data_IF_548931293835
#
_entry.id   IF_548931293835
#
_cell.length_a   1.000
_cell.length_b   1.000
_cell.length_c   1.000
_cell.angle_alpha   90.00
_cell.angle_beta   90.00
_cell.angle_gamma   90.00
#
_symmetry.space_group_name_H-M   'P 1'
#
loop_
_entity.id
_entity.type
_entity.pdbx_description
1 polymer ?
#
# COMPACT_ATOMS: atom_id res chain seq x y z
N UNK A 1 7.03 -7.69 6.61
CA UNK A 1 6.68 -9.05 6.02
C UNK A 1 7.29 -10.38 6.61
N UNK A 2 9.11 -9.93 7.18
CA UNK A 2 9.87 -10.91 8.34
C UNK A 2 9.03 -11.43 8.98
N UNK A 3 8.55 -10.50 10.10
CA UNK A 3 7.93 -10.44 11.91
C UNK A 3 7.06 -11.94 10.71
N UNK A 4 5.98 -11.62 10.16
CA UNK A 4 4.69 -12.23 9.80
C UNK A 4 5.40 -13.60 9.00
N UNK A 5 6.20 -13.48 8.67
CA UNK A 5 7.60 -14.98 8.40
C UNK A 5 7.46 -15.73 9.24
N UNK A 6 8.15 -15.20 10.84
CA UNK A 6 8.84 -15.79 11.49
C UNK A 6 7.69 -16.50 12.71
N UNK A 7 6.62 -15.52 12.51
CA UNK A 7 5.29 -16.05 13.01
C UNK A 7 4.74 -17.16 12.33
N UNK A 8 4.86 -17.89 11.16
CA UNK A 8 4.57 -18.82 10.50
C UNK A 8 3.56 -18.28 8.95
N UNK A 9 3.15 -17.04 8.93
CA UNK A 9 2.47 -16.85 7.85
C UNK A 9 3.34 -17.21 6.52
N UNK A 10 2.90 -17.63 5.50
CA UNK A 10 3.04 -17.78 4.29
C UNK A 10 3.23 -16.37 3.48
N UNK A 11 4.14 -15.74 3.16
CA UNK A 11 4.45 -14.20 2.19
C UNK A 11 4.44 -14.36 0.92
N UNK A 12 4.02 -13.25 0.40
CA UNK A 12 4.05 -12.91 -1.03
C UNK A 12 4.91 -10.96 -1.03
N UNK A 13 5.78 -11.08 -1.31
CA UNK A 13 6.33 -9.62 -1.46
C UNK A 13 5.80 -9.30 -3.16
N UNK A 14 5.14 -8.59 -3.13
CA UNK A 14 4.36 -7.96 -4.36
C UNK A 14 4.75 -6.54 -4.40
N UNK A 15 5.80 -6.37 -5.81
CA UNK A 15 6.43 -4.79 -5.74
C UNK A 15 6.39 -4.80 -7.55
N UNK A 16 6.77 -3.36 -7.74
CA UNK A 16 6.98 -3.18 -9.49
C UNK A 16 8.67 -3.79 -9.39
N UNK A 17 9.82 -3.95 -8.36
CA UNK A 17 10.85 -4.42 -8.62
C UNK A 17 10.87 -5.76 -8.46
N UNK A 18 10.31 -6.51 -9.40
CA UNK A 18 10.46 -7.91 -9.23
C UNK A 18 11.64 -8.74 -8.73
N UNK A 19 12.83 -7.99 -9.36
CA UNK A 19 14.13 -8.88 -9.30
C UNK A 19 14.14 -8.55 -7.65
N UNK A 20 14.07 -7.29 -7.10
CA UNK A 20 14.18 -7.16 -6.03
C UNK A 20 13.29 -7.90 -5.01
N UNK A 21 11.95 -8.13 -5.33
CA UNK A 21 11.05 -8.75 -4.59
C UNK A 21 11.37 -10.45 -4.56
N UNK A 22 11.85 -10.86 -5.54
CA UNK A 22 12.45 -12.31 -5.47
C UNK A 22 13.60 -12.16 -4.38
N UNK A 23 14.88 -11.60 -4.35
CA UNK A 23 15.66 -11.89 -3.74
C UNK A 23 14.94 -12.04 -2.47
N UNK A 24 14.24 -10.56 -1.91
CA UNK A 24 13.52 -10.89 -0.75
C UNK A 24 13.32 -12.19 -0.13
N UNK A 25 11.87 -12.75 -0.83
CA UNK A 25 11.69 -13.85 -1.34
C UNK A 25 12.05 -15.21 -0.51
N UNK A 26 13.33 -15.19 -1.51
CA UNK A 26 14.44 -15.60 -1.30
C UNK A 26 15.27 -15.99 -0.27
N UNK A 27 15.79 -14.80 0.33
CA UNK A 27 16.33 -14.65 1.68
C UNK A 27 15.45 -15.39 2.80
N UNK A 28 13.66 -15.24 2.70
CA UNK A 28 12.73 -15.53 3.85
C UNK A 28 12.67 -16.82 3.58
N UNK A 29 13.03 -17.27 2.53
CA UNK A 29 12.58 -19.28 2.62
C UNK A 29 11.48 -19.78 1.49
N UNK A 30 11.13 -20.97 2.26
CA UNK A 30 10.08 -21.47 1.21
C UNK A 30 8.90 -20.84 1.29
N UNK A 31 8.83 -20.44 2.32
CA UNK A 31 6.64 -20.05 2.53
C UNK A 31 6.91 -18.57 1.98
N UNK A 32 8.03 -17.64 1.15
CA UNK A 32 7.96 -16.43 0.63
C UNK A 32 7.76 -16.49 -1.24
N UNK A 33 7.29 -16.12 -1.57
CA UNK A 33 6.95 -16.25 -3.12
C UNK A 33 6.97 -14.89 -3.49
N UNK A 34 7.71 -14.28 -4.78
CA UNK A 34 7.50 -12.90 -5.19
C UNK A 34 7.12 -12.82 -6.67
N UNK A 35 5.86 -11.48 -6.40
CA UNK A 35 5.24 -11.44 -7.95
C UNK A 35 5.21 -9.73 -8.17
N UNK A 36 5.51 -9.70 -9.63
CA UNK A 36 5.79 -8.56 -10.40
C UNK A 36 3.92 -8.04 -9.86
N UNK A 37 3.86 -6.50 -9.47
CA UNK A 37 2.79 -5.89 -9.55
C UNK A 37 2.85 -4.18 -9.85
N UNK A 38 2.41 -4.10 -10.62
CA UNK A 38 1.72 -2.03 -10.70
C UNK A 38 0.59 -1.80 -10.04
N UNK A 39 0.39 -1.61 -8.79
CA UNK A 39 -1.29 -1.61 -7.76
C UNK A 39 -1.81 -0.76 -8.88
N UNK A 40 -1.34 0.38 -9.60
CA UNK A 40 -2.34 1.40 -10.57
C UNK A 40 -2.51 0.78 -12.12
N UNK A 41 -2.26 -0.73 -12.13
CA UNK A 41 -3.26 -1.28 -13.50
C UNK A 41 -3.57 -2.15 -12.95
N UNK A 42 -5.56 -2.18 -12.79
CA UNK A 42 -6.20 -3.08 -12.63
C UNK A 42 -6.09 -5.00 -12.75
N UNK A 43 -5.81 -5.21 -14.01
CA UNK A 43 -5.23 -6.47 -14.63
C UNK A 43 -4.15 -7.43 -13.56
N UNK A 44 -3.22 -5.77 -13.49
CA UNK A 44 -1.62 -6.25 -12.96
C UNK A 44 -2.12 -7.04 -11.17
N UNK A 45 -3.27 -5.87 -10.69
CA UNK A 45 -3.27 -6.49 -9.47
C UNK A 45 -4.33 -7.54 -9.49
N UNK A 46 -4.74 -8.19 -10.30
CA UNK A 46 -5.61 -9.27 -10.70
C UNK A 46 -5.39 -10.31 -10.91
N UNK A 47 -4.44 -10.29 -11.79
CA UNK A 47 -3.39 -11.24 -12.08
C UNK A 47 -2.10 -11.77 -10.48
N UNK A 48 -1.33 -10.68 -9.89
CA UNK A 48 -1.10 -10.55 -8.23
C UNK A 48 -1.77 -11.43 -7.37
N UNK A 49 -2.84 -11.45 -7.61
CA UNK A 49 -4.04 -12.24 -6.22
C UNK A 49 -4.47 -13.25 -6.96
N UNK A 50 -4.37 -13.54 -8.20
CA UNK A 50 -4.38 -14.74 -8.98
C UNK A 50 -3.54 -15.40 -8.75
N UNK A 51 -2.51 -15.67 -8.69
CA UNK A 51 -0.85 -16.36 -8.46
C UNK A 51 -0.61 -16.21 -7.27
N UNK A 52 -1.54 -15.29 -6.29
CA UNK A 52 -1.29 -15.50 -4.76
C UNK A 52 -2.05 -16.82 -4.27
N UNK A 53 -3.29 -16.83 -4.30
CA UNK A 53 -4.15 -18.25 -4.41
C UNK A 53 -4.01 -19.20 -4.94
N UNK A 54 -3.47 -19.42 -6.42
CA UNK A 54 -2.72 -21.09 -7.15
C UNK A 54 -1.95 -21.21 -5.81
N UNK A 55 -0.65 -20.33 -5.75
CA UNK A 55 0.26 -20.95 -4.93
C UNK A 55 -0.25 -20.94 -3.41
N UNK A 56 -0.62 -20.57 -2.56
CA UNK A 56 -0.86 -20.41 -1.16
C UNK A 56 -2.50 -21.27 -1.07
N UNK A 57 -3.66 -20.92 -2.06
CA UNK A 57 -4.60 -21.70 -1.98
C UNK A 57 -5.44 -20.14 -1.27
N UNK A 58 -5.35 -19.10 -0.83
CA UNK A 58 -5.94 -18.08 -0.43
C UNK A 58 -5.97 -17.13 0.04
N UNK A 59 -5.72 -15.80 0.41
CA UNK A 59 -5.70 -14.92 1.13
C UNK A 59 -6.36 -14.37 2.24
N UNK A 60 -5.01 -14.66 3.73
CA UNK A 60 -5.84 -14.11 5.05
C UNK A 60 -5.49 -12.84 5.32
N UNK A 61 -4.80 -12.18 5.09
CA UNK A 61 -4.14 -10.36 5.07
C UNK A 61 -3.79 -10.03 3.91
N UNK A 62 -4.37 -8.92 3.32
CA UNK A 62 -3.90 -8.20 2.60
C UNK A 62 -3.40 -6.65 3.40
N UNK A 63 -1.58 -6.31 2.91
CA UNK A 63 -1.10 -5.45 3.43
C UNK A 63 -0.79 -4.80 2.16
N UNK A 64 -1.57 -3.07 1.79
CA UNK A 64 -1.38 -2.44 1.04
C UNK A 64 -0.46 -1.07 1.82
N UNK A 65 0.23 -2.06 0.72
CA UNK A 65 2.05 -0.89 1.29
C UNK A 65 2.34 0.10 0.08
N UNK A 66 2.05 0.11 -1.56
CA UNK A 66 2.75 0.80 -2.17
C UNK A 66 2.70 2.41 -1.87
N UNK A 67 3.32 2.89 -1.93
CA UNK A 67 2.72 4.74 -2.05
C UNK A 67 4.10 5.28 -2.33
N UNK A 68 4.04 6.13 -3.02
CA UNK A 68 4.76 7.53 -3.76
C UNK A 68 4.22 8.96 -3.12
N UNK A 69 5.09 9.82 -3.22
CA UNK A 69 5.19 11.48 -2.71
C UNK A 69 5.87 12.03 -3.91
N UNK A 70 4.66 13.00 -4.35
CA UNK A 70 5.39 14.31 -5.02
C UNK A 70 5.13 15.44 -4.39
N UNK A 71 6.33 16.43 -4.15
CA UNK A 71 6.21 17.58 -3.19
C UNK A 71 6.32 18.99 -4.40
N UNK A 72 5.24 20.24 -4.15
CA UNK A 72 5.19 21.09 -4.89
C UNK A 72 3.90 22.20 -3.84
N UNK A 73 4.42 22.95 -4.53
CA UNK A 73 3.58 24.69 -4.73
C UNK A 73 1.62 23.77 -5.37
N UNK A 74 1.34 24.41 -5.01
CA UNK A 74 -0.24 24.23 -5.92
C UNK A 74 -0.27 24.80 -7.24
N UNK A 75 -0.11 25.97 -7.39
CA UNK A 75 -0.10 26.78 -8.39
C UNK A 75 1.21 26.03 -9.51
N UNK A 76 2.53 25.19 -9.09
CA UNK A 76 3.29 24.61 -10.24
C UNK A 76 3.05 23.18 -10.37
N UNK A 77 2.29 22.22 -9.68
CA UNK A 77 2.20 21.04 -9.77
C UNK A 77 1.43 20.88 -10.75
N UNK A 78 1.83 20.08 -11.83
CA UNK A 78 1.73 19.29 -13.52
C UNK A 78 0.42 18.39 -12.95
N UNK A 79 -0.46 18.18 -13.44
CA UNK A 79 -1.37 17.38 -13.53
C UNK A 79 -1.32 15.72 -13.48
N UNK A 80 0.40 15.70 -14.09
CA UNK A 80 0.59 14.42 -14.54
C UNK A 80 1.07 13.89 -12.93
N UNK A 81 1.72 14.48 -12.30
CA UNK A 81 2.22 14.26 -11.13
C UNK A 81 1.27 14.00 -10.21
N UNK A 82 0.21 15.35 -10.23
CA UNK A 82 -0.99 14.51 -9.18
C UNK A 82 -1.79 13.61 -9.29
N UNK A 83 -1.77 12.74 -10.88
CA UNK A 83 -2.62 11.79 -11.42
C UNK A 83 -1.73 10.55 -10.81
N UNK A 84 -0.40 10.25 -10.94
CA UNK A 84 0.68 9.42 -10.45
C UNK A 84 0.68 9.42 -8.96
N UNK A 85 0.65 10.33 -8.22
CA UNK A 85 0.09 10.13 -6.75
C UNK A 85 -0.70 9.30 -6.27
N UNK A 86 -2.11 10.16 -7.11
CA UNK A 86 -3.58 9.08 -6.92
C UNK A 86 -3.22 8.24 -7.17
N UNK A 87 -2.98 7.77 -8.55
CA UNK A 87 -3.23 6.31 -9.18
C UNK A 87 -2.57 5.74 -8.24
N UNK A 88 -1.46 5.53 -7.43
CA UNK A 88 -0.90 4.56 -7.24
C UNK A 88 -1.34 4.51 -5.41
N UNK A 89 -1.48 5.48 -4.72
CA UNK A 89 -2.10 5.94 -3.43
C UNK A 89 -3.08 5.34 -3.32
N UNK A 90 -4.26 5.95 -3.95
CA UNK A 90 -5.55 5.98 -4.03
C UNK A 90 -6.63 4.89 -4.82
N UNK A 91 -5.99 4.72 -5.51
CA UNK A 91 -6.83 3.86 -7.14
C UNK A 91 -6.17 2.12 -6.21
N UNK A 92 -4.86 2.35 -6.32
CA UNK A 92 -4.15 0.60 -5.97
C UNK A 92 -4.31 0.35 -4.76
N UNK A 93 -4.53 1.41 -3.50
CA UNK A 93 -4.92 1.07 -2.53
C UNK A 93 -7.18 0.36 -2.72
N UNK A 94 -7.81 0.93 -3.31
CA UNK A 94 -9.02 0.36 -3.51
C UNK A 94 -8.43 -0.90 -4.88
N UNK A 95 -7.85 -1.36 -5.79
CA UNK A 95 -7.60 -2.54 -6.33
C UNK A 95 -7.46 -3.55 -5.62
N UNK A 96 -6.42 -3.44 -4.77
CA UNK A 96 -5.23 -4.21 -3.58
C UNK A 96 -6.61 -5.02 -2.49
N UNK A 97 -7.32 -3.43 -2.55
CA UNK A 97 -8.86 -3.77 -1.06
C UNK A 97 -9.97 -4.51 -2.23
N UNK A 98 -10.23 -4.16 -3.51
CA UNK A 98 -10.95 -5.13 -4.20
C UNK A 98 -11.13 -6.56 -4.26
N UNK A 99 -9.89 -6.89 -5.19
CA UNK A 99 -9.39 -7.93 -5.19
C UNK A 99 -9.18 -9.02 -4.38
N UNK A 100 -8.52 -8.61 -2.78
CA UNK A 100 -8.29 -9.67 -2.31
C UNK A 100 -9.99 -9.85 -0.86
N UNK A 101 -10.21 -8.93 -1.23
CA UNK A 101 -12.03 -8.99 -0.92
C UNK A 101 -12.97 -10.45 -1.77
N UNK A 102 -12.76 -9.82 -2.91
CA UNK A 102 -13.23 -10.72 -3.83
C UNK A 102 -13.27 -12.82 -2.87
N UNK A 103 -12.10 -12.34 -2.85
CA UNK A 103 -11.08 -13.90 -2.49
C UNK A 103 -11.65 -14.09 -1.05
N UNK A 104 -11.65 -13.38 0.13
CA UNK A 104 -11.43 -13.23 1.17
C UNK A 104 -13.58 -13.90 1.19
N UNK A 105 -14.29 -13.42 0.85
CA UNK A 105 -15.35 -13.25 0.87
C UNK A 105 -15.87 -14.98 0.07
N UNK A 106 -15.49 -15.44 -0.67
CA UNK A 106 -15.64 -16.61 -1.00
C UNK A 106 -14.51 -17.72 0.01
N UNK A 107 -13.58 -17.23 0.92
CA UNK A 107 -13.05 -18.22 1.32
C UNK A 107 -14.77 -18.29 2.91
N UNK A 108 -14.95 -17.27 3.26
CA UNK A 108 -15.78 -16.78 4.22
C UNK A 108 -17.47 -17.67 3.66
N UNK A 109 -17.71 -17.78 2.26
CA UNK A 109 -18.79 -19.05 2.19
C UNK A 109 -18.21 -20.58 2.18
N UNK A 110 -16.60 -21.09 2.62
CA UNK A 110 -16.70 -22.41 2.90
C UNK A 110 -15.92 -22.44 4.40
N UNK A 111 -15.68 -20.74 5.04
CA UNK A 111 -15.33 -20.92 6.34
C UNK A 111 -15.61 -19.72 7.18
N UNK A 112 -17.31 -19.69 7.67
CA UNK A 112 -17.69 -18.55 8.47
C UNK A 112 -16.76 -18.14 9.53
N UNK A 113 -16.22 -18.84 9.96
CA UNK A 113 -15.58 -18.09 11.59
C UNK A 113 -14.71 -17.89 11.35
N UNK A 114 -13.67 -18.32 10.16
CA UNK A 114 -12.23 -17.60 10.14
C UNK A 114 -12.74 -15.92 9.86
N UNK A 115 -11.25 -15.58 10.22
CA UNK A 115 -11.32 -13.79 10.52
C UNK A 115 -9.80 -13.37 9.47
N UNK A 116 -10.73 -11.98 8.34
CA UNK A 116 -9.34 -11.85 7.40
C UNK A 116 -9.31 -10.41 7.63
N UNK A 117 -8.03 -10.07 7.07
CA UNK A 117 -7.39 -8.36 7.54
C UNK A 117 -7.41 -7.91 6.03
N UNK A 118 -7.38 -6.49 5.93
CA UNK A 118 -7.06 -5.75 4.88
C UNK A 118 -6.40 -4.34 5.89
N UNK A 119 -5.37 -4.27 5.34
CA UNK A 119 -4.53 -2.95 6.18
C UNK A 119 -3.73 -2.33 5.56
N UNK A 120 -4.73 -0.84 5.10
CA UNK A 120 -4.08 0.37 4.30
C UNK A 120 -2.53 0.27 5.58
N UNK A 121 -1.48 0.64 4.89
CA UNK A 121 -0.42 1.45 5.29
C UNK A 121 -0.58 3.23 4.88
N UNK A 122 -1.44 4.10 5.73
CA UNK A 122 -1.68 4.96 5.78
C UNK A 122 -0.23 6.04 5.93
N UNK A 123 -0.71 7.34 6.64
CA UNK A 123 0.41 8.28 7.44
C UNK A 123 -0.32 9.24 7.80
N UNK A 124 0.31 10.29 8.99
CA UNK A 124 -0.19 11.00 9.37
C UNK A 124 -0.86 12.09 8.49
N UNK A 125 -0.14 12.01 7.66
CA UNK A 125 -0.60 13.17 6.25
C UNK A 125 -2.24 12.98 5.71
N UNK A 126 -3.31 11.43 6.36
CA UNK A 126 -4.16 11.09 6.14
C UNK A 126 -5.16 11.66 7.24
N UNK A 127 -4.51 12.51 7.75
CA UNK A 127 -5.00 12.79 9.49
C UNK A 127 -5.16 14.59 9.59
N UNK A 128 -3.98 14.94 9.04
CA UNK A 128 -3.63 16.75 8.94
C UNK A 128 -3.56 16.91 7.48
N UNK A 129 -3.78 18.48 6.79
CA UNK A 129 -3.43 18.67 6.05
C UNK A 129 -1.64 18.63 5.97
N UNK A 130 -0.52 18.91 4.65
CA UNK A 130 0.60 18.84 4.54
C UNK A 130 1.30 19.92 3.78
N UNK A 131 1.68 20.99 4.23
CA UNK A 131 2.04 22.28 3.03
C UNK A 131 3.02 21.86 1.92
N UNK A 132 2.71 22.18 0.71
CA UNK A 132 3.24 22.01 -0.19
C UNK A 132 3.61 20.08 -0.63
N UNK A 133 1.86 19.39 -0.10
CA UNK A 133 2.32 18.03 -0.09
C UNK A 133 1.09 17.36 -0.56
N UNK A 134 -0.41 18.24 -0.88
CA UNK A 134 -1.23 17.86 -0.98
C UNK A 134 -1.62 16.98 -1.76
N UNK A 135 -1.26 16.25 -2.48
CA UNK A 135 -1.09 15.75 -3.57
C UNK A 135 -1.49 13.82 -3.14
N UNK A 136 -0.42 14.16 -1.94
CA UNK A 136 0.20 13.01 -1.13
C UNK A 136 -1.02 13.08 -0.16
N UNK A 137 -1.01 14.23 0.94
CA UNK A 137 -2.37 13.86 1.70
C UNK A 137 -3.32 13.89 1.50
N UNK A 138 -3.97 14.90 0.14
CA UNK A 138 -5.54 14.29 -0.32
C UNK A 138 -5.68 12.52 -0.44
N UNK A 139 -4.61 12.43 -1.12
CA UNK A 139 -4.27 10.49 -1.06
C UNK A 139 -4.43 9.93 -0.06
N UNK A 140 -4.31 10.28 0.93
CA UNK A 140 -3.96 9.87 2.14
C UNK A 140 -5.16 9.95 3.03
N UNK A 141 -5.81 11.19 2.91
CA UNK A 141 -7.20 11.57 3.51
C UNK A 141 -8.32 10.37 2.75
N UNK A 142 -8.01 10.16 1.17
CA UNK A 142 -9.00 9.30 0.63
C UNK A 142 -9.06 7.81 1.52
N UNK A 143 -7.67 7.30 1.04
CA UNK A 143 -7.30 6.15 1.98
C UNK A 143 -8.54 6.26 3.25
N UNK A 144 -8.22 6.84 4.38
CA UNK A 144 -8.77 6.93 5.52
C UNK A 144 -10.34 6.73 4.98
N UNK A 145 -10.86 7.74 4.17
CA UNK A 145 -12.54 7.12 3.60
C UNK A 145 -12.65 6.11 3.13
N UNK A 146 -12.09 5.17 2.21
CA UNK A 146 -12.11 4.12 2.18
C UNK A 146 -11.98 3.10 2.97
N UNK A 147 -10.77 3.05 4.10
CA UNK A 147 -10.85 2.25 4.87
C UNK A 147 -12.45 2.19 5.53
N UNK A 148 -12.65 3.14 5.81
CA UNK A 148 -13.83 3.50 7.08
C UNK A 148 -14.99 2.72 6.24
N UNK A 149 -15.16 2.93 4.74
CA UNK A 149 -16.54 2.48 4.44
C UNK A 149 -16.39 1.12 3.78
N UNK A 150 -14.87 0.41 3.35
CA UNK A 150 -14.51 -0.82 3.70
C UNK A 150 -15.32 -1.60 4.73
N UNK A 151 -15.04 -1.47 5.77
CA UNK A 151 -15.08 -1.60 6.99
C UNK A 151 -16.43 -2.10 7.20
N UNK A 152 -16.86 -0.95 7.10
CA UNK A 152 -18.49 -1.24 7.02
C UNK A 152 -19.57 -2.23 6.16
N UNK A 153 -18.65 -2.11 5.09
CA UNK A 153 -19.12 -3.51 3.74
C UNK A 153 -18.64 -4.38 4.38
N UNK A 154 -17.26 -4.64 4.51
CA UNK A 154 -17.06 -5.70 4.53
C UNK A 154 -16.91 -6.95 6.15
N UNK A 155 -17.33 -6.09 6.80
CA UNK A 155 -18.05 -6.56 8.27
C UNK A 155 -17.97 -7.96 8.40
N UNK A 156 -19.71 -7.69 7.81
CA UNK A 156 -20.67 -9.04 6.96
C UNK A 156 -20.22 -10.42 6.92
N UNK A 157 -18.54 -10.49 6.23
CA UNK A 157 -17.89 -11.74 5.98
C UNK A 157 -16.84 -12.36 7.05
N UNK A 158 -16.71 -11.36 7.83
CA UNK A 158 -15.75 -11.12 8.84
C UNK A 158 -14.08 -10.96 8.24
N UNK A 159 -14.38 -9.77 7.59
CA UNK A 159 -13.06 -8.95 6.94
C UNK A 159 -13.31 -7.95 7.74
N UNK A 160 -12.00 -7.50 8.26
CA UNK A 160 -11.31 -6.71 9.34
C UNK A 160 -10.89 -5.40 8.17
N UNK A 161 -11.02 -4.25 7.91
CA UNK A 161 -10.79 -3.31 7.47
C UNK A 161 -10.09 -2.21 8.21
N UNK A 162 -8.18 -1.89 8.29
CA UNK A 162 -7.79 -1.18 9.30
C UNK A 162 -6.42 0.03 8.74
N UNK A 163 -6.61 0.91 9.41
CA UNK A 163 -4.95 1.85 8.60
C UNK A 163 -3.97 2.23 9.59
N UNK A 164 -2.62 1.93 9.37
CA UNK A 164 -1.91 2.36 10.14
C UNK A 164 -1.17 3.64 9.45
N UNK A 165 -1.10 4.66 10.81
CA UNK A 165 -0.91 6.14 10.20
C UNK A 165 0.35 6.56 10.83
N UNK A 166 1.43 6.12 10.44
CA UNK A 166 2.87 6.44 10.88
C UNK A 166 3.50 7.81 11.19
N UNK A 167 4.13 7.95 11.83
CA UNK A 167 4.87 9.76 11.35
C UNK A 167 5.72 9.33 10.58
N UNK A 168 6.63 10.20 10.77
CA UNK A 168 7.77 10.18 10.05
C UNK A 168 9.26 9.06 10.01
N UNK A 169 9.41 7.80 9.57
CA UNK A 169 10.26 7.57 9.56
C UNK A 169 11.34 7.61 8.95
N UNK A 170 12.53 8.29 9.49
CA UNK A 170 13.73 8.91 8.96
C UNK A 170 14.62 7.87 8.34
N UNK A 171 14.50 6.90 9.15
CA UNK A 171 15.82 5.60 8.43
C UNK A 171 15.32 5.86 7.35
N UNK A 172 15.98 5.34 6.21
CA UNK A 172 15.60 4.45 4.79
C UNK A 172 15.78 5.73 3.60
N UNK A 173 15.82 4.88 2.58
CA UNK A 173 16.29 5.67 1.51
C UNK A 173 14.99 6.34 0.67
N UNK A 174 13.37 6.62 1.56
CA UNK A 174 12.74 7.30 1.60
C UNK A 174 12.62 8.77 1.90
N UNK A 175 13.46 8.86 2.96
CA UNK A 175 14.05 10.56 3.51
C UNK A 175 15.21 10.30 2.90
N UNK A 176 16.44 9.49 3.27
CA UNK A 176 17.97 9.86 2.78
C UNK A 176 18.44 10.15 1.10
N UNK A 177 17.64 9.29 0.91
CA UNK A 177 18.12 9.45 -0.59
C UNK A 177 18.52 10.45 -1.64
N UNK A 178 19.76 10.71 -1.74
CA UNK A 178 20.36 12.02 -1.65
C UNK A 178 19.61 12.82 -3.26
N UNK A 179 19.04 11.93 -3.65
CA UNK A 179 18.46 12.45 -5.53
C UNK A 179 17.16 12.75 -5.46
N UNK A 180 16.18 11.56 -4.58
CA UNK A 180 14.85 11.76 -4.66
C UNK A 180 14.12 11.58 -3.23
N UNK A 181 15.15 11.38 -1.76
CA UNK A 181 14.94 11.50 -0.84
C UNK A 181 14.15 12.71 -0.08
N UNK A 182 12.93 12.34 0.37
CA UNK A 182 12.07 13.47 0.88
C UNK A 182 12.61 14.89 1.35
N UNK A 183 13.42 14.51 2.43
CA UNK A 183 14.84 15.45 2.52
C UNK A 183 14.81 16.27 1.59
N UNK A 184 15.90 15.91 0.12
CA UNK A 184 16.05 17.09 -1.01
C UNK A 184 14.26 17.17 -1.57
N UNK A 185 13.33 16.77 -1.79
CA UNK A 185 11.94 17.43 -2.15
C UNK A 185 11.67 18.46 -1.45
N UNK A 186 11.57 18.39 -0.14
CA UNK A 186 11.27 19.10 1.24
C UNK A 186 12.04 20.77 0.79
N UNK A 187 13.32 20.43 0.68
CA UNK A 187 14.33 21.60 0.07
C UNK A 187 13.71 22.35 -0.92
N UNK A 188 13.51 21.55 -2.03
CA UNK A 188 13.37 22.04 -3.30
C UNK A 188 11.86 22.46 -3.64
N UNK A 189 10.96 22.28 -2.72
CA UNK A 189 9.95 22.77 -2.20
C UNK A 189 9.28 23.83 -1.36
N UNK A 190 10.44 24.32 -0.55
CA UNK A 190 11.07 25.33 0.09
C UNK A 190 10.01 25.01 1.09
N UNK A 191 9.81 23.99 1.77
CA UNK A 191 8.84 23.20 2.64
C UNK A 191 9.54 23.38 3.83
N UNK A 192 10.75 23.60 4.00
CA UNK A 192 12.01 23.72 5.31
C UNK A 192 12.37 25.18 5.13
N UNK A 193 12.14 26.23 5.81
CA UNK A 193 12.43 27.67 5.67
C UNK A 193 13.99 27.89 6.07
N UNK A 194 14.38 27.88 5.24
CA UNK A 194 16.01 28.44 5.50
C UNK A 194 17.21 27.60 5.34
N UNK A 195 16.86 26.67 4.28
CA UNK A 195 17.91 25.88 3.74
C UNK A 195 18.13 25.87 2.47
#
# INVERSE_FOLDING_TARGET
AQELYNEGASIVIADLNEPLAGQVAAEMGERAFAVAVNVSDEESVANMVAQTVERFGGIDLMLSNAGVVRSGPVTEMEKKDFDFVTSINYTGYFLCSKYAAIIMQAQHETAPEAMYDIVELNSKSGLEGSNRNFAYAGSKFGGIGLTQSFALELCAYNIKVNAVCPGNYLDGPLWSDPKRGLFVQYLRAGKVPGA
#
